data_IF_617268782100
#
_entry.id   IF_617268782100
#
_cell.length_a   1.000
_cell.length_b   1.000
_cell.length_c   1.000
_cell.angle_alpha   90.00
_cell.angle_beta   90.00
_cell.angle_gamma   90.00
#
_symmetry.space_group_name_H-M   'P 1'
#
loop_
_entity.id
_entity.type
_entity.pdbx_description
1 polymer ?
#
# COMPACT_ATOMS: atom_id res chain seq x y z
N UNK A 1 -1.21 -0.27 17.95
CA UNK A 1 -0.33 -0.97 17.68
C UNK A 1 0.12 -1.21 16.34
N UNK A 2 1.13 -0.60 16.19
CA UNK A 2 1.57 -0.55 14.58
C UNK A 2 1.11 -1.89 13.69
N UNK A 3 0.88 -1.94 12.55
CA UNK A 3 0.65 -2.89 11.53
C UNK A 3 1.30 -3.07 10.26
N UNK A 4 1.31 -4.27 9.98
CA UNK A 4 2.22 -4.61 8.69
C UNK A 4 1.36 -4.42 7.47
N UNK A 5 1.30 -4.36 6.74
CA UNK A 5 0.79 -5.12 5.23
C UNK A 5 1.03 -5.14 4.53
N UNK A 6 1.35 -6.46 3.57
CA UNK A 6 1.76 -7.11 2.68
C UNK A 6 0.82 -6.83 1.32
N UNK A 7 1.06 -6.70 0.59
CA UNK A 7 0.09 -6.58 -0.79
C UNK A 7 0.76 -7.21 -1.77
N UNK A 8 0.63 -8.28 -2.70
CA UNK A 8 1.48 -8.94 -3.40
C UNK A 8 0.14 -10.55 -3.78
N UNK A 9 0.53 -10.54 -5.23
CA UNK A 9 0.03 -11.77 -5.77
C UNK A 9 -0.06 -11.34 -7.46
N UNK A 10 -0.33 -12.36 -8.20
CA UNK A 10 -0.42 -12.51 -9.67
C UNK A 10 -0.94 -11.35 -9.96
N UNK A 11 -1.76 -10.39 -9.63
CA UNK A 11 -2.86 -9.63 -10.31
C UNK A 11 -2.21 -8.07 -10.22
N UNK A 12 -1.22 -7.94 -9.14
CA UNK A 12 -0.45 -6.52 -8.88
C UNK A 12 0.63 -6.71 -9.98
N UNK A 13 1.04 -6.43 -10.70
CA UNK A 13 1.57 -6.00 -11.60
C UNK A 13 2.83 -4.62 -11.15
N UNK A 14 3.69 -4.53 -12.11
CA UNK A 14 4.57 -2.69 -11.46
C UNK A 14 3.74 -2.08 -12.41
N UNK A 15 3.42 -2.26 -13.04
CA UNK A 15 2.28 -1.48 -14.63
C UNK A 15 0.97 -0.97 -13.54
N UNK A 16 0.61 -2.03 -12.94
CA UNK A 16 -1.03 -1.74 -12.17
C UNK A 16 -0.55 -1.15 -11.24
N UNK A 17 0.67 -1.20 -10.14
CA UNK A 17 0.99 -0.48 -8.89
C UNK A 17 0.69 1.22 -9.55
N UNK A 18 2.12 1.51 -10.71
CA UNK A 18 2.05 2.76 -11.45
C UNK A 18 1.21 3.36 -11.59
N UNK A 19 -0.46 2.33 -12.23
CA UNK A 19 -1.65 2.97 -12.52
C UNK A 19 -1.97 3.33 -11.31
N UNK A 20 -2.44 2.65 -10.24
CA UNK A 20 -2.72 2.85 -8.67
C UNK A 20 -2.24 4.00 -8.46
N UNK A 21 -1.05 4.35 -8.74
CA UNK A 21 -0.31 5.48 -7.64
C UNK A 21 -1.05 6.72 -8.34
N UNK A 22 -0.70 6.71 -10.01
CA UNK A 22 -1.56 7.70 -10.42
C UNK A 22 -2.65 8.45 -9.71
N UNK A 23 -3.82 7.29 -9.82
CA UNK A 23 -4.98 7.84 -9.34
C UNK A 23 -5.06 8.25 -7.72
N UNK A 24 -4.12 7.62 -6.60
CA UNK A 24 -4.55 7.82 -5.64
C UNK A 24 -3.77 9.38 -5.79
N UNK A 25 -2.87 9.65 -6.41
CA UNK A 25 -2.08 10.96 -6.32
C UNK A 25 -2.72 12.19 -7.07
N UNK A 26 -3.59 11.86 -8.14
CA UNK A 26 -3.98 12.82 -9.05
C UNK A 26 -2.64 13.10 -9.93
N UNK A 27 -2.41 11.89 -10.30
CA UNK A 27 -1.51 12.20 -11.34
C UNK A 27 -0.04 12.18 -10.89
N UNK A 28 0.41 12.09 -10.34
CA UNK A 28 2.03 12.29 -9.77
C UNK A 28 2.13 10.42 -10.16
N UNK A 29 3.26 10.20 -10.97
CA UNK A 29 3.93 8.94 -11.51
C UNK A 29 4.17 8.58 -10.46
N UNK A 30 4.66 9.13 -9.26
CA UNK A 30 5.48 8.32 -8.06
C UNK A 30 5.09 8.96 -6.73
N UNK A 31 5.05 8.28 -5.53
CA UNK A 31 5.07 8.45 -3.88
C UNK A 31 6.04 9.17 -3.49
N UNK A 32 6.33 9.84 -2.85
CA UNK A 32 7.63 10.87 -2.48
C UNK A 32 7.67 11.08 -1.39
N UNK A 33 6.38 11.08 -0.41
CA UNK A 33 6.25 11.78 0.87
C UNK A 33 4.75 10.52 1.75
N UNK A 34 4.99 10.66 2.80
CA UNK A 34 3.68 10.05 3.27
C UNK A 34 2.61 11.32 2.91
N UNK A 35 2.57 12.32 2.99
CA UNK A 35 1.68 13.49 2.81
C UNK A 35 1.23 13.22 1.11
N UNK A 36 1.71 12.26 0.41
CA UNK A 36 0.79 11.78 -1.10
C UNK A 36 -0.38 11.13 -0.92
N UNK A 37 -0.24 10.28 0.78
CA UNK A 37 -1.36 9.56 0.67
C UNK A 37 -2.78 10.24 1.20
N UNK A 38 -3.83 9.54 0.95
CA UNK A 38 -5.01 10.13 1.11
C UNK A 38 -5.64 10.17 2.33
N UNK A 39 -5.05 9.57 3.18
CA UNK A 39 -5.08 9.39 4.57
C UNK A 39 -3.69 9.42 5.36
N UNK A 40 -4.57 9.77 6.97
CA UNK A 40 -3.05 9.56 7.83
C UNK A 40 -2.40 8.78 8.45
N UNK A 41 -1.62 8.62 9.17
CA UNK A 41 -0.99 6.95 9.77
C UNK A 41 -0.01 6.48 9.35
N UNK A 42 0.14 6.51 8.03
CA UNK A 42 1.47 5.60 6.96
C UNK A 42 2.96 5.94 7.64
N UNK A 43 3.65 5.03 8.33
CA UNK A 43 4.59 5.33 8.95
C UNK A 43 5.74 4.62 7.73
N UNK A 44 5.89 4.06 7.08
CA UNK A 44 6.62 3.72 5.96
C UNK A 44 5.35 2.62 5.25
N UNK A 45 5.75 3.04 3.50
CA UNK A 45 5.71 2.57 2.17
C UNK A 45 6.77 2.12 1.81
N UNK A 46 7.26 0.79 1.01
CA UNK A 46 8.37 0.20 0.17
C UNK A 46 7.32 -0.50 -0.86
N UNK A 47 7.92 -0.37 -2.24
CA UNK A 47 7.56 -1.39 -3.43
C UNK A 47 8.30 -1.68 -4.24
N UNK A 48 8.34 -2.66 -4.85
CA UNK A 48 9.44 -3.07 -5.93
C UNK A 48 9.25 -4.85 -6.11
N UNK A 49 10.18 -4.94 -7.42
CA UNK A 49 10.25 -6.35 -7.60
C UNK A 49 10.74 -7.25 -6.28
N UNK A 50 10.10 -8.46 -6.10
CA UNK A 50 10.47 -9.73 -5.30
C UNK A 50 10.58 -11.14 -5.91
N UNK A 51 11.65 -12.03 -5.22
CA UNK A 51 11.03 -13.27 -6.21
C UNK A 51 9.76 -13.99 -6.48
N UNK A 52 9.01 -13.17 -5.58
CA UNK A 52 7.31 -13.64 -6.27
C UNK A 52 6.30 -12.90 -6.70
N UNK A 53 7.13 -11.44 -7.65
CA UNK A 53 6.28 -10.86 -7.99
C UNK A 53 6.50 -9.33 -7.51
N UNK A 54 5.67 -8.47 -7.85
CA UNK A 54 5.57 -6.92 -7.57
C UNK A 54 4.95 -6.67 -5.74
N UNK A 55 5.77 -6.49 -4.86
CA UNK A 55 5.58 -6.67 -3.68
C UNK A 55 5.31 -4.85 -3.11
N UNK A 56 3.91 -4.90 -2.22
CA UNK A 56 4.10 -3.61 -1.53
C UNK A 56 4.52 -4.16 -0.24
N UNK A 57 4.92 -3.17 0.71
CA UNK A 57 4.97 -3.18 2.40
C UNK A 57 4.69 -1.80 2.77
N UNK A 58 3.52 -1.63 3.37
CA UNK A 58 3.51 -0.45 4.26
C UNK A 58 3.05 -1.06 5.96
N UNK A 59 3.81 0.13 6.70
CA UNK A 59 3.90 0.61 8.44
C UNK A 59 2.83 1.24 8.31
N UNK A 60 1.44 0.56 9.07
CA UNK A 60 0.78 1.81 9.69
C UNK A 60 0.87 2.10 11.06
N UNK A 61 0.43 3.44 11.61
CA UNK A 61 0.10 3.40 13.42
C UNK A 61 -0.91 2.46 13.82
N UNK A 62 -1.49 2.29 13.37
CA UNK A 62 -2.74 1.36 13.76
C UNK A 62 -3.71 1.15 12.59
N UNK A 63 -4.69 -0.72 12.91
CA UNK A 63 -4.98 -1.31 12.62
C UNK A 63 -6.18 0.05 11.42
N UNK A 64 -6.73 0.59 12.34
CA UNK A 64 -7.94 1.75 11.94
C UNK A 64 -7.37 2.47 10.46
N UNK A 65 -6.28 3.15 10.68
CA UNK A 65 -5.52 3.86 9.33
C UNK A 65 -5.59 3.50 8.43
N UNK A 66 -4.94 1.73 9.02
CA UNK A 66 -4.72 0.74 7.61
C UNK A 66 -6.47 0.12 6.72
N UNK A 67 -7.30 0.74 7.48
CA UNK A 67 -8.48 0.24 7.10
C UNK A 67 -9.23 0.97 6.34
N UNK A 68 -8.55 2.85 6.90
CA UNK A 68 -9.00 3.91 5.88
C UNK A 68 -8.31 4.03 4.72
N UNK A 69 -7.13 3.51 4.49
CA UNK A 69 -6.76 3.50 3.62
C UNK A 69 -7.20 2.22 2.48
N UNK A 70 -7.69 1.56 3.25
CA UNK A 70 -8.15 -0.10 2.07
C UNK A 70 -9.90 0.71 1.90
N UNK A 71 -10.15 1.52 2.15
CA UNK A 71 -11.41 2.02 1.97
C UNK A 71 -11.48 2.92 0.81
N UNK A 72 -10.41 3.57 0.67
CA UNK A 72 -9.84 4.68 -0.43
C UNK A 72 -9.35 3.81 -1.58
N UNK A 73 -8.73 2.64 -1.31
CA UNK A 73 -7.99 2.27 -2.25
C UNK A 73 -8.70 1.30 -2.98
N UNK A 74 -9.42 0.79 -2.02
CA UNK A 74 -10.51 -1.11 -2.55
C UNK A 74 -11.43 -0.43 -3.91
N UNK A 75 -11.68 0.36 -4.13
CA UNK A 75 -12.37 0.88 -5.51
C UNK A 75 -11.45 0.87 -6.73
N UNK A 76 -10.29 2.00 -6.44
CA UNK A 76 -9.19 1.55 -7.12
C UNK A 76 -8.82 0.46 -7.56
N UNK A 77 -8.43 -0.36 -7.06
CA UNK A 77 -7.98 -2.01 -7.00
C UNK A 77 -8.54 -2.36 -8.01
N UNK A 78 -10.34 -2.01 -7.83
CA UNK A 78 -11.26 -3.31 -8.26
C UNK A 78 -11.30 -2.79 -9.63
N UNK A 79 -10.74 -1.31 -10.20
CA UNK A 79 -11.06 -0.87 -11.23
C UNK A 79 -9.91 -1.41 -12.58
N UNK A 80 -8.78 -1.12 -11.70
CA UNK A 80 -7.24 -1.26 -12.35
C UNK A 80 -7.36 -3.06 -12.67
N UNK A 81 -8.38 -3.88 -11.66
CA UNK A 81 -8.30 -5.08 -12.00
C UNK A 81 -7.31 -6.18 -10.97
N UNK A 82 -7.16 -5.39 -9.65
CA UNK A 82 -6.17 -5.98 -8.88
C UNK A 82 -6.77 -6.94 -7.81
N UNK A 83 -7.25 -8.22 -7.60
CA UNK A 83 -7.86 -9.17 -7.09
C UNK A 83 -7.23 -9.49 -5.63
N UNK A 84 -5.69 -9.63 -5.55
CA UNK A 84 -5.21 -10.21 -4.34
C UNK A 84 -5.30 -9.68 -3.31
N UNK A 85 -5.29 -10.07 -2.52
CA UNK A 85 -5.72 -9.78 -0.79
C UNK A 85 -4.84 -9.54 0.12
N UNK A 86 -4.45 -8.29 0.62
CA UNK A 86 -3.60 -8.10 1.79
C UNK A 86 -3.36 -8.59 2.82
N UNK A 87 -2.06 -8.90 3.27
CA UNK A 87 -1.99 -9.91 4.40
C UNK A 87 -1.63 -8.22 5.38
N UNK A 88 -2.13 -8.41 6.63
CA UNK A 88 -2.11 -7.56 7.80
C UNK A 88 -1.81 -8.29 8.81
N UNK A 89 -0.92 -8.14 9.62
CA UNK A 89 -0.81 -8.37 11.07
C UNK A 89 -0.25 -7.47 12.03
N UNK A 90 0.04 -7.35 13.46
CA UNK A 90 0.48 -6.61 14.17
C UNK A 90 1.92 -6.74 13.97
N UNK A 91 2.43 -5.29 13.90
CA UNK A 91 4.34 -5.55 14.13
C UNK A 91 4.51 -6.06 15.74
N UNK A 92 5.16 -6.84 16.00
CA UNK A 92 5.74 -7.03 17.45
C UNK A 92 6.93 -5.66 17.49
N UNK A 93 7.72 -5.48 16.64
CA UNK A 93 8.61 -4.39 16.74
C UNK A 93 8.71 -3.75 15.57
N UNK A 94 8.81 -2.19 15.83
CA UNK A 94 9.26 -0.72 15.42
C UNK A 94 9.81 -0.27 15.34
N UNK A 95 11.02 0.20 14.58
CA UNK A 95 12.04 0.82 14.81
C UNK A 95 12.50 1.84 13.47
N UNK A 96 12.31 3.05 13.93
CA UNK A 96 12.97 3.84 12.47
C UNK A 96 13.89 4.89 12.96
N UNK A 97 14.95 4.83 12.14
CA UNK A 97 16.53 5.46 12.32
C UNK A 97 15.78 7.90 12.70
#
# INVERSE_FOLDING_TARGET
>A
MPVVLIHQGPSLTREKYEEIVGRLTGGKGRLESPSDWPVQGLLLHVAGESPQGFRVVDVWQSKDACNRFGEALGPILREVGVDDQPEIYEAHTYVSA
#
